data_IF_046832148676
#
_entry.id   IF_046832148676
#
_cell.length_a   1.000
_cell.length_b   1.000
_cell.length_c   1.000
_cell.angle_alpha   90.00
_cell.angle_beta   90.00
_cell.angle_gamma   90.00
#
_symmetry.space_group_name_H-M   'P 1'
#
loop_
_entity.id
_entity.type
_entity.pdbx_description
1 polymer ?
#
# COMPACT_ATOMS: atom_id res chain seq x y z
N UNK A 1 -5.15 -32.96 -11.43
CA UNK A 1 -5.58 -33.03 -10.22
C UNK A 1 -4.09 -33.11 -9.66
N UNK A 2 -3.42 -31.66 -10.12
CA UNK A 2 -1.45 -31.63 -9.62
C UNK A 2 -1.45 -30.89 -8.62
N UNK A 3 -0.56 -31.72 -7.64
CA UNK A 3 -0.27 -31.88 -6.61
C UNK A 3 -0.17 -30.59 -5.60
N UNK A 4 -0.97 -29.89 -5.44
CA UNK A 4 -1.14 -28.74 -4.30
C UNK A 4 -0.52 -28.87 -2.78
N UNK A 5 0.31 -29.85 -2.83
CA UNK A 5 1.23 -30.25 -1.68
C UNK A 5 2.59 -30.04 -1.82
N UNK A 6 3.29 -30.20 -3.26
CA UNK A 6 4.49 -29.82 -3.74
C UNK A 6 4.78 -28.48 -3.57
N UNK A 7 4.27 -27.45 -4.26
CA UNK A 7 4.85 -26.30 -3.75
C UNK A 7 4.57 -25.55 -2.08
N UNK A 8 4.01 -26.27 -1.55
CA UNK A 8 3.81 -25.93 0.01
C UNK A 8 5.10 -26.38 1.18
N UNK A 9 5.29 -28.17 0.41
CA UNK A 9 6.41 -28.78 1.02
C UNK A 9 7.73 -28.08 0.08
N UNK A 10 8.16 -27.76 -1.17
CA UNK A 10 9.16 -27.57 -1.08
C UNK A 10 9.46 -25.79 -0.23
N UNK A 11 8.22 -25.13 -0.46
CA UNK A 11 8.64 -23.90 0.44
C UNK A 11 8.93 -23.89 2.03
N UNK A 12 8.07 -25.54 2.53
CA UNK A 12 7.87 -25.52 4.13
C UNK A 12 9.83 -25.94 4.04
N UNK A 13 9.72 -27.33 3.41
CA UNK A 13 11.07 -27.90 3.37
C UNK A 13 12.46 -27.20 3.28
N UNK A 14 12.61 -25.89 2.14
CA UNK A 14 13.76 -25.52 1.99
C UNK A 14 14.01 -24.04 3.39
N UNK A 15 13.09 -23.95 3.71
CA UNK A 15 12.93 -22.90 5.11
C UNK A 15 13.57 -23.43 6.29
N UNK A 16 13.44 -25.44 6.27
CA UNK A 16 13.99 -25.76 7.64
C UNK A 16 15.53 -26.17 7.82
N UNK A 17 16.13 -26.21 6.01
CA UNK A 17 17.50 -26.58 5.70
C UNK A 17 18.49 -25.73 5.86
N UNK A 18 18.24 -24.86 6.66
CA UNK A 18 19.08 -23.45 6.92
C UNK A 18 19.41 -23.14 8.49
N UNK A 19 19.92 -24.26 9.48
CA UNK A 19 20.70 -23.98 10.47
C UNK A 19 20.71 -25.20 11.19
N UNK A 20 22.46 -26.38 11.49
CA UNK A 20 21.85 -27.35 12.22
C UNK A 20 21.82 -26.73 13.29
N UNK A 21 21.44 -27.72 14.30
CA UNK A 21 21.11 -27.27 15.74
C UNK A 21 22.33 -27.17 16.39
N UNK A 22 22.27 -26.45 17.27
CA UNK A 22 22.97 -26.34 18.79
C UNK A 22 22.17 -25.76 19.82
N UNK A 23 21.68 -26.79 20.26
CA UNK A 23 20.38 -26.75 21.80
C UNK A 23 21.25 -25.42 22.40
N UNK A 24 20.06 -23.84 22.75
CA UNK A 24 19.90 -23.23 23.73
C UNK A 24 18.39 -23.08 23.50
N UNK A 25 17.58 -23.78 24.81
CA UNK A 25 16.69 -23.77 24.89
C UNK A 25 16.52 -21.79 25.48
N UNK A 26 15.59 -20.72 24.82
CA UNK A 26 15.35 -19.62 25.19
C UNK A 26 13.61 -19.56 24.67
N UNK A 27 12.84 -19.37 25.52
CA UNK A 27 11.59 -19.09 25.22
C UNK A 27 11.03 -18.57 24.11
N UNK A 28 9.94 -19.57 23.31
CA UNK A 28 9.34 -18.79 22.75
C UNK A 28 8.44 -17.15 22.57
N UNK A 29 9.41 -16.02 22.98
CA UNK A 29 8.66 -15.04 22.59
C UNK A 29 8.50 -14.83 20.98
N UNK A 30 7.33 -15.10 20.39
CA UNK A 30 7.06 -14.78 19.36
C UNK A 30 7.12 -13.73 18.95
N UNK A 31 8.30 -14.08 17.75
CA UNK A 31 8.62 -12.96 16.81
C UNK A 31 7.78 -11.70 16.63
N UNK A 32 7.96 -10.58 17.55
CA UNK A 32 7.32 -9.33 17.28
C UNK A 32 7.45 -8.51 15.75
N UNK A 33 7.01 -9.19 14.80
CA UNK A 33 6.96 -8.43 13.61
C UNK A 33 6.13 -6.96 13.49
N UNK A 34 7.29 -5.90 13.88
CA UNK A 34 6.59 -4.73 13.92
C UNK A 34 5.89 -4.56 12.36
N UNK A 35 4.72 -4.57 12.64
CA UNK A 35 4.37 -4.60 11.36
C UNK A 35 4.21 -3.21 9.96
N UNK A 36 4.82 -1.96 11.27
CA UNK A 36 4.63 -0.97 10.68
C UNK A 36 6.19 -0.62 9.44
N UNK A 37 6.98 -1.88 9.94
CA UNK A 37 8.73 -2.09 9.59
C UNK A 37 9.01 -2.48 8.69
N UNK A 38 7.91 -3.80 8.77
CA UNK A 38 8.00 -4.82 7.32
C UNK A 38 8.28 -4.20 5.91
N UNK A 39 9.36 -4.69 5.43
CA UNK A 39 9.74 -3.86 4.07
C UNK A 39 8.72 -4.50 2.79
N UNK A 40 8.16 -5.71 3.25
CA UNK A 40 7.76 -6.80 2.21
C UNK A 40 5.95 -6.36 2.31
N UNK A 41 5.29 -5.20 3.10
CA UNK A 41 3.84 -5.03 3.05
C UNK A 41 3.17 -5.26 1.86
N UNK A 42 3.54 -4.52 0.64
CA UNK A 42 3.15 -4.51 -0.75
C UNK A 42 4.14 -5.20 -1.49
N UNK A 43 3.72 -6.21 -2.79
CA UNK A 43 4.52 -6.56 -3.48
C UNK A 43 4.98 -5.65 -4.48
N UNK A 44 4.20 -4.83 -4.67
CA UNK A 44 5.02 -3.63 -5.60
C UNK A 44 5.40 -2.54 -4.68
N UNK A 45 6.71 -2.17 -5.85
CA UNK A 45 7.53 -1.13 -6.00
C UNK A 45 6.31 -0.01 -6.21
N UNK A 46 6.09 1.25 -5.36
CA UNK A 46 5.42 2.16 -6.29
C UNK A 46 6.15 3.37 -5.96
N UNK A 47 6.26 4.44 -6.55
CA UNK A 47 6.78 5.52 -6.13
C UNK A 47 6.11 6.32 -4.75
N UNK A 48 6.96 7.22 -3.69
CA UNK A 48 6.14 7.78 -2.91
C UNK A 48 5.92 7.07 -1.99
N UNK A 49 5.37 5.31 -2.00
CA UNK A 49 5.03 4.29 -1.14
C UNK A 49 4.58 5.11 0.37
N UNK A 50 3.66 5.46 0.82
CA UNK A 50 3.00 5.93 1.86
C UNK A 50 3.21 5.33 3.14
N UNK A 51 3.65 3.76 2.72
CA UNK A 51 3.84 2.90 3.93
C UNK A 51 4.04 3.26 5.50
N UNK A 52 5.13 4.66 5.56
CA UNK A 52 5.38 5.15 6.51
C UNK A 52 4.47 5.87 7.28
N UNK A 53 3.55 6.44 6.85
CA UNK A 53 2.14 6.81 7.25
C UNK A 53 1.09 6.09 7.93
N UNK A 54 1.13 4.50 7.40
CA UNK A 54 0.15 3.80 8.21
C UNK A 54 0.45 3.80 9.85
N UNK A 55 1.31 4.25 10.71
CA UNK A 55 1.49 4.39 11.83
C UNK A 55 1.03 5.94 12.76
N UNK A 56 0.94 6.95 11.82
CA UNK A 56 0.60 8.24 11.62
C UNK A 56 -1.06 7.87 11.88
N UNK A 57 -1.71 7.35 10.43
CA UNK A 57 -3.01 7.01 10.09
C UNK A 57 -3.62 6.02 11.54
N UNK A 58 -3.07 5.22 11.77
CA UNK A 58 -3.39 4.08 13.05
C UNK A 58 -3.10 5.01 14.54
N UNK A 59 -2.31 5.82 14.26
CA UNK A 59 -2.46 6.79 15.88
C UNK A 59 -3.53 8.16 15.94
N UNK A 60 -4.19 8.49 14.41
CA UNK A 60 -5.33 9.14 14.11
C UNK A 60 -6.46 8.08 14.31
N UNK A 61 -6.66 6.98 14.08
CA UNK A 61 -7.58 6.18 14.21
C UNK A 61 -7.61 5.69 15.93
N UNK A 62 -6.54 5.64 16.50
CA UNK A 62 -6.75 5.19 17.69
C UNK A 62 -7.65 6.91 18.77
N UNK A 63 -6.57 7.66 18.13
CA UNK A 63 -7.09 8.93 19.08
C UNK A 63 -8.43 9.74 18.34
N UNK A 64 -9.49 9.52 17.86
CA UNK A 64 -10.66 9.70 17.12
C UNK A 64 -11.47 8.64 17.95
N UNK A 65 -11.05 7.86 18.60
CA UNK A 65 -11.94 6.38 18.76
C UNK A 65 -12.95 5.96 18.08
N UNK A 66 -13.04 6.23 16.85
CA UNK A 66 -13.59 5.63 16.36
C UNK A 66 -13.17 4.40 15.05
N UNK A 67 -13.19 2.88 15.20
CA UNK A 67 -12.55 2.08 14.59
C UNK A 67 -13.25 1.93 13.27
N UNK A 68 -12.44 1.82 12.47
CA UNK A 68 -13.66 2.19 10.66
C UNK A 68 -13.77 0.92 10.82
N UNK A 69 -15.12 0.26 9.83
CA UNK A 69 -15.35 -0.91 9.68
C UNK A 69 -14.77 -0.78 7.97
N UNK A 70 -14.83 0.05 7.45
CA UNK A 70 -14.42 0.27 5.74
C UNK A 70 -13.39 1.43 5.63
N UNK A 71 -11.81 0.79 5.54
CA UNK A 71 -11.05 1.65 4.62
C UNK A 71 -10.74 1.85 3.27
N UNK A 72 -11.21 2.88 2.74
CA UNK A 72 -11.54 2.99 1.10
C UNK A 72 -10.10 4.05 0.68
N UNK A 73 -9.30 3.27 -0.62
CA UNK A 73 -8.09 4.17 -0.81
C UNK A 73 -8.53 3.64 -2.65
N UNK A 74 -9.39 4.69 -2.80
CA UNK A 74 -9.43 5.32 -4.63
C UNK A 74 -8.26 5.32 -5.13
N UNK A 75 -6.90 5.09 -4.80
CA UNK A 75 -5.96 5.49 -5.54
C UNK A 75 -4.65 4.47 -5.20
N UNK A 76 -5.29 3.58 -4.57
CA UNK A 76 -5.08 2.25 -4.26
C UNK A 76 -3.14 1.80 -4.57
N UNK A 77 -2.72 2.16 -5.71
CA UNK A 77 -0.99 1.95 -6.44
C UNK A 77 -0.56 0.76 -5.22
N UNK A 78 0.58 0.88 -4.52
CA UNK A 78 0.94 0.35 -3.70
C UNK A 78 0.41 -0.80 -2.34
N UNK A 79 -1.10 0.26 -2.15
CA UNK A 79 -1.77 -0.34 -1.07
C UNK A 79 -1.04 -0.63 0.36
N UNK A 80 -0.39 0.14 0.52
CA UNK A 80 0.48 -0.46 1.73
C UNK A 80 0.18 0.12 2.67
N UNK A 81 -0.40 1.60 2.74
CA UNK A 81 -1.36 2.09 4.27
C UNK A 81 -2.65 1.15 4.54
N UNK A 82 -3.34 0.91 3.29
CA UNK A 82 -4.79 -0.05 3.85
C UNK A 82 -4.29 -1.69 4.10
N UNK A 83 -3.29 -2.63 3.71
CA UNK A 83 -2.56 -3.60 4.39
C UNK A 83 -2.14 -3.46 5.33
N UNK A 84 -1.44 -2.42 5.52
CA UNK A 84 -0.54 -2.24 7.38
C UNK A 84 -1.87 -2.32 7.91
N UNK A 85 -2.05 -1.33 7.66
CA UNK A 85 -3.53 -1.20 8.88
C UNK A 85 -4.65 -2.29 8.91
N UNK A 86 -4.87 -2.91 7.79
CA UNK A 86 -5.51 -4.58 7.75
C UNK A 86 -4.83 -5.76 8.23
N UNK A 87 -3.59 -5.58 8.26
CA UNK A 87 -2.81 -6.46 9.14
C UNK A 87 -2.79 -6.06 10.81
N UNK A 88 -2.69 -5.47 10.99
CA UNK A 88 -2.00 -4.94 12.39
C UNK A 88 -3.44 -4.91 12.71
N UNK A 89 -4.70 -4.98 12.50
CA UNK A 89 -6.11 -4.94 13.04
C UNK A 89 -6.13 -3.52 12.90
N UNK A 90 -6.37 -2.56 12.38
CA UNK A 90 -6.79 -1.13 12.91
C UNK A 90 -8.50 -1.36 11.76
N UNK A 91 -8.87 -1.48 11.31
CA UNK A 91 -9.86 -1.22 10.39
C UNK A 91 -10.22 -2.83 10.18
N UNK A 92 -11.07 -2.92 10.05
CA UNK A 92 -12.23 -4.15 10.11
C UNK A 92 -11.90 -5.37 8.67
N UNK A 93 -12.20 -3.85 7.64
CA UNK A 93 -12.51 -4.32 6.28
C UNK A 93 -12.00 -3.15 5.52
N UNK A 94 -11.28 -3.23 4.07
CA UNK A 94 -10.86 -2.42 2.84
C UNK A 94 -11.81 -2.69 1.79
N UNK A 95 -11.61 -1.29 0.75
CA UNK A 95 -12.13 -1.09 -0.20
C UNK A 95 -10.90 -0.37 -1.15
N UNK A 96 -10.18 -1.60 -2.11
CA UNK A 96 -9.23 -0.95 -2.85
C UNK A 96 -10.52 0.17 -4.22
N UNK A 97 -9.58 0.94 -4.53
CA UNK A 97 -9.57 0.80 -6.55
C UNK A 97 -8.59 1.81 -7.02
N UNK A 98 -8.27 1.98 -8.25
CA UNK A 98 -7.29 2.57 -8.81
C UNK A 98 -7.62 2.92 -10.14
N UNK A 99 -7.29 3.54 -10.93
CA UNK A 99 -7.94 3.81 -12.64
C UNK A 99 -6.72 3.67 -13.24
N UNK A 100 -6.00 2.74 -12.23
CA UNK A 100 -4.86 1.75 -13.46
C UNK A 100 -5.38 0.39 -13.91
N UNK A 101 -5.59 0.21 -15.14
CA UNK A 101 -6.02 -0.98 -15.41
C UNK A 101 -5.23 -2.57 -14.76
N UNK A 102 -3.78 -2.27 -14.83
CA UNK A 102 -2.99 -3.61 -14.29
C UNK A 102 -2.96 -3.41 -13.24
N UNK A 103 -3.15 -1.87 -12.01
CA UNK A 103 -2.74 -2.09 -10.72
C UNK A 103 -4.04 -2.64 -9.53
N UNK A 104 -5.35 -2.52 -10.69
CA UNK A 104 -6.77 -2.77 -10.08
C UNK A 104 -6.75 -4.38 -10.62
N UNK A 105 -5.90 -4.65 -11.79
CA UNK A 105 -5.84 -6.73 -12.00
C UNK A 105 -5.10 -7.27 -10.96
N UNK A 106 -3.96 -6.65 -10.65
CA UNK A 106 -3.27 -6.91 -10.06
C UNK A 106 -3.72 -7.06 -8.34
N UNK A 107 -3.87 -6.31 -7.87
CA UNK A 107 -5.21 -6.13 -6.51
C UNK A 107 -5.94 -7.14 -6.34
N UNK A 108 -7.16 -7.16 -7.68
CA UNK A 108 -8.06 -8.46 -7.76
C UNK A 108 -7.69 -9.48 -7.62
N UNK A 109 -6.92 -10.20 -8.40
CA UNK A 109 -6.34 -11.62 -8.64
C UNK A 109 -5.72 -11.68 -7.29
N UNK A 110 -4.58 -10.38 -6.52
CA UNK A 110 -4.49 -11.34 -5.02
C UNK A 110 -5.15 -11.42 -4.23
N UNK A 111 -6.41 -10.82 -4.20
CA UNK A 111 -7.27 -10.90 -3.21
C UNK A 111 -8.53 -11.96 -3.70
N UNK A 112 -8.54 -12.93 -4.60
CA UNK A 112 -9.24 -13.44 -5.61
C UNK A 112 -8.54 -15.19 -5.50
N UNK A 113 -9.37 -16.05 -5.75
CA UNK A 113 -8.81 -17.05 -5.72
C UNK A 113 -7.76 -17.92 -6.70
N UNK A 114 -7.50 -16.70 -7.65
CA UNK A 114 -6.53 -16.97 -8.10
C UNK A 114 -5.00 -16.39 -8.69
N UNK A 115 -4.90 -16.14 -6.77
CA UNK A 115 -3.86 -15.38 -6.25
C UNK A 115 -2.72 -16.85 -6.02
N UNK A 116 -2.97 -18.26 -6.19
CA UNK A 116 -2.44 -19.42 -5.74
C UNK A 116 -1.46 -19.42 -7.60
N UNK A 117 -2.50 -19.18 -8.36
CA UNK A 117 -1.71 -19.53 -10.32
C UNK A 117 -0.99 -17.93 -10.20
N UNK A 118 -0.68 -16.84 -9.90
CA UNK A 118 -0.27 -15.84 -9.95
C UNK A 118 1.16 -16.03 -9.44
N UNK A 119 0.74 -16.48 -7.98
CA UNK A 119 2.03 -17.32 -7.10
C UNK A 119 2.74 -17.92 -7.84
N UNK A 120 2.63 -19.10 -8.59
CA UNK A 120 3.24 -20.14 -8.84
C UNK A 120 3.71 -19.46 -10.16
N UNK A 121 3.35 -18.54 -11.22
CA UNK A 121 3.83 -17.55 -12.22
C UNK A 121 5.29 -16.79 -12.15
N UNK A 122 4.42 -16.14 -10.55
CA UNK A 122 5.94 -15.23 -10.35
C UNK A 122 6.95 -15.84 -9.66
N UNK A 123 6.88 -17.66 -9.03
CA UNK A 123 7.80 -18.13 -8.84
C UNK A 123 8.71 -19.03 -10.18
N UNK A 124 7.91 -19.55 -11.18
CA UNK A 124 8.63 -20.01 -12.35
C UNK A 124 8.93 -18.98 -13.24
N UNK A 125 8.49 -17.40 -13.02
CA UNK A 125 8.94 -16.34 -14.06
C UNK A 125 10.84 -16.23 -14.16
N UNK A 126 11.31 -16.34 -15.69
CA UNK A 126 11.90 -16.33 -16.56
C UNK A 126 12.39 -14.32 -16.21
N UNK A 127 13.35 -14.33 -15.17
CA UNK A 127 13.53 -12.19 -15.15
C UNK A 127 14.28 -12.29 -16.26
N UNK A 128 14.31 -11.64 -18.16
CA UNK A 128 15.15 -11.51 -18.90
C UNK A 128 14.40 -10.18 -19.33
N UNK A 129 15.36 -9.59 -20.30
CA UNK A 129 15.19 -8.57 -20.95
C UNK A 129 14.21 -8.67 -22.08
N UNK A 130 14.20 -9.87 -22.70
CA UNK A 130 13.14 -10.43 -24.00
C UNK A 130 11.65 -10.65 -23.01
N UNK A 131 11.76 -11.15 -21.73
CA UNK A 131 10.48 -11.33 -21.48
C UNK A 131 9.66 -9.69 -20.53
N UNK A 132 10.42 -8.66 -20.25
CA UNK A 132 10.07 -7.44 -20.25
C UNK A 132 9.80 -7.09 -21.39
N UNK A 133 10.36 -7.41 -22.29
CA UNK A 133 9.76 -6.33 -23.72
C UNK A 133 8.60 -6.85 -24.36
N UNK A 134 9.07 -8.30 -24.14
CA UNK A 134 7.42 -9.35 -24.56
C UNK A 134 6.71 -9.02 -23.57
N UNK A 135 6.21 -8.76 -22.57
CA UNK A 135 5.20 -8.10 -21.48
C UNK A 135 5.13 -6.82 -21.38
N UNK A 136 5.73 -5.93 -21.94
CA UNK A 136 5.49 -4.32 -22.16
C UNK A 136 4.36 -4.11 -23.22
N UNK A 137 4.81 -5.02 -24.48
CA UNK A 137 4.17 -4.98 -25.68
C UNK A 137 2.97 -5.65 -25.80
N UNK A 138 2.76 -6.51 -25.08
CA UNK A 138 1.89 -7.72 -24.97
C UNK A 138 0.47 -6.84 -24.33
N UNK A 139 -0.78 -6.96 -25.24
CA UNK A 139 -2.31 -6.98 -25.09
C UNK A 139 -2.47 -8.29 -24.08
N UNK A 140 -3.01 -8.10 -22.41
CA UNK A 140 -3.63 -8.96 -21.95
C UNK A 140 -4.76 -9.31 -22.08
N UNK A 141 -5.00 -10.71 -22.43
CA UNK A 141 -6.85 -11.11 -22.35
C UNK A 141 -7.26 -11.43 -21.41
N UNK A 142 -6.51 -11.81 -20.28
CA UNK A 142 -7.23 -12.50 -18.62
C UNK A 142 -6.86 -11.53 -17.62
N UNK A 143 -7.57 -11.32 -16.23
CA UNK A 143 -7.23 -9.95 -15.41
C UNK A 143 -5.41 -11.35 -14.67
N UNK A 144 -5.67 -12.10 -14.44
CA UNK A 144 -4.71 -13.13 -14.22
C UNK A 144 -3.47 -12.72 -14.99
N UNK A 145 -2.93 -12.46 -16.34
CA UNK A 145 -1.80 -12.42 -17.23
C UNK A 145 -1.99 -11.09 -16.46
N UNK A 146 -2.93 -9.71 -16.76
CA UNK A 146 -2.44 -8.41 -16.27
C UNK A 146 -2.28 -8.57 -15.17
N UNK A 147 -2.05 -9.24 -14.33
CA UNK A 147 -1.85 -9.63 -12.77
C UNK A 147 -0.32 -9.33 -12.51
N UNK A 148 -0.12 -10.82 -13.27
CA UNK A 148 1.47 -10.79 -13.58
C UNK A 148 1.92 -9.83 -14.16
N UNK A 149 1.88 -9.44 -15.65
CA UNK A 149 2.55 -8.92 -16.13
C UNK A 149 2.63 -7.12 -15.20
N UNK A 150 1.50 -6.32 -14.43
CA UNK A 150 1.53 -5.51 -13.53
C UNK A 150 3.19 -5.64 -12.56
N UNK A 151 3.00 -7.16 -11.91
CA UNK A 151 3.77 -6.94 -10.61
C UNK A 151 5.37 -7.53 -11.61
N UNK A 152 5.53 -7.75 -12.94
CA UNK A 152 6.82 -8.33 -13.10
C UNK A 152 7.44 -6.93 -13.78
N UNK A 153 6.69 -6.28 -14.56
CA UNK A 153 6.82 -4.82 -15.21
C UNK A 153 7.32 -3.57 -13.77
N UNK A 154 6.57 -4.27 -12.74
CA UNK A 154 6.93 -3.25 -11.60
C UNK A 154 7.80 -3.20 -11.04
N UNK A 155 8.25 -4.87 -11.12
CA UNK A 155 9.41 -5.53 -10.43
C UNK A 155 10.72 -4.87 -11.02
N UNK A 156 11.11 -5.22 -12.38
CA UNK A 156 12.06 -5.04 -12.70
C UNK A 156 12.29 -3.63 -14.22
N UNK A 157 11.01 -2.88 -14.09
CA UNK A 157 11.27 -1.40 -14.06
C UNK A 157 12.01 -0.44 -13.01
N UNK A 158 12.91 0.40 -13.87
CA UNK A 158 13.55 1.70 -13.16
C UNK A 158 12.40 2.47 -12.05
N UNK A 159 12.58 2.37 -11.02
CA UNK A 159 11.65 3.05 -9.60
C UNK A 159 10.65 2.54 -10.07
N UNK A 160 10.00 0.60 -10.37
CA UNK A 160 8.90 0.20 -10.42
C UNK A 160 7.50 0.88 -10.98
N UNK A 161 8.20 2.18 -12.04
CA UNK A 161 7.69 2.82 -13.27
C UNK A 161 6.44 1.76 -14.48
N UNK A 162 5.17 1.94 -14.39
CA UNK A 162 4.77 1.20 -15.17
C UNK A 162 4.37 2.03 -16.60
N UNK A 163 4.51 3.39 -16.73
CA UNK A 163 4.14 4.07 -17.69
C UNK A 163 4.66 3.59 -18.97
N UNK A 164 4.53 3.97 -20.45
CA UNK A 164 5.12 3.63 -21.58
C UNK A 164 6.64 3.92 -21.75
N UNK A 165 6.36 5.16 -21.01
CA UNK A 165 8.13 5.21 -21.26
C UNK A 165 9.51 4.56 -20.12
N UNK A 166 8.71 3.99 -19.58
CA UNK A 166 9.79 3.00 -17.99
C UNK A 166 10.09 2.20 -19.43
N UNK A 167 11.82 2.46 -18.81
CA UNK A 167 12.68 1.18 -19.19
C UNK A 167 13.10 0.05 -17.90
N UNK A 168 13.73 -0.80 -18.11
CA UNK A 168 14.59 -1.83 -17.45
C UNK A 168 15.35 -1.23 -16.38
N UNK A 169 14.89 -1.91 -15.49
CA UNK A 169 16.30 -2.10 -14.20
C UNK A 169 17.43 -1.99 -14.95
N UNK A 170 18.52 -1.03 -15.13
CA UNK A 170 19.95 -1.74 -15.09
C UNK A 170 19.78 -1.34 -16.93
N UNK A 171 19.18 -0.31 -17.31
CA UNK A 171 18.60 0.01 -19.16
C UNK A 171 18.61 -1.38 -19.75
N UNK A 172 18.82 -1.29 -20.90
CA UNK A 172 18.44 -1.45 -22.36
C UNK A 172 19.63 -2.81 -22.57
N UNK A 173 21.13 -2.04 -22.13
CA UNK A 173 22.39 -2.65 -22.13
C UNK A 173 22.55 -3.54 -21.63
N UNK A 174 21.71 -3.40 -20.29
CA UNK A 174 22.01 -4.03 -18.73
C UNK A 174 23.33 -4.41 -18.67
N UNK A 175 24.38 -2.64 -18.71
CA UNK A 175 25.56 -2.62 -18.06
C UNK A 175 25.77 -2.07 -16.41
N UNK A 176 24.50 -1.83 -16.46
CA UNK A 176 24.14 -1.14 -14.78
C UNK A 176 24.88 -2.63 -13.95
N UNK A 177 25.43 -2.44 -12.42
CA UNK A 177 25.88 -3.05 -11.44
C UNK A 177 23.81 -3.44 -11.44
N UNK A 178 22.99 -2.88 -11.02
CA UNK A 178 21.32 -3.71 -11.24
C UNK A 178 20.78 -3.66 -11.77
N UNK A 179 21.31 -5.17 -12.30
CA UNK A 179 20.53 -6.12 -13.20
C UNK A 179 19.00 -6.24 -13.21
N UNK A 180 18.22 -6.54 -14.12
CA UNK A 180 17.07 -6.39 -14.03
C UNK A 180 16.28 -7.16 -13.09
N UNK A 181 16.68 -8.48 -12.80
CA UNK A 181 16.07 -9.10 -11.74
C UNK A 181 16.86 -8.81 -10.37
N UNK A 182 17.44 -7.83 -10.06
CA UNK A 182 17.80 -7.76 -8.84
C UNK A 182 17.03 -7.18 -7.58
N UNK A 183 15.78 -7.04 -8.15
CA UNK A 183 14.22 -6.60 -7.11
C UNK A 183 13.25 -7.88 -7.32
N UNK A 184 13.29 -8.81 -8.12
CA UNK A 184 12.54 -9.85 -8.57
C UNK A 184 12.94 -11.10 -7.81
N UNK A 185 12.85 -11.10 -6.52
CA UNK A 185 13.10 -12.23 -5.74
C UNK A 185 11.77 -13.22 -5.54
N UNK A 186 12.01 -13.82 -6.72
CA UNK A 186 10.50 -15.00 -6.75
C UNK A 186 9.94 -15.65 -5.71
N UNK A 187 10.79 -16.42 -4.74
CA UNK A 187 10.29 -16.82 -3.61
C UNK A 187 9.42 -16.06 -2.62
N UNK A 188 9.81 -15.14 -2.39
CA UNK A 188 9.51 -13.82 -1.10
C UNK A 188 8.13 -13.25 -2.08
N UNK A 189 8.27 -12.93 -2.97
CA UNK A 189 7.19 -12.72 -3.95
C UNK A 189 5.86 -13.51 -3.63
N UNK A 190 5.97 -14.44 -4.15
CA UNK A 190 5.12 -15.38 -4.43
C UNK A 190 4.56 -16.01 -2.55
N UNK A 191 5.19 -16.23 -1.77
CA UNK A 191 4.94 -16.38 -0.52
C UNK A 191 4.25 -14.88 -0.07
N UNK A 192 4.65 -13.68 -0.21
CA UNK A 192 4.11 -12.77 0.02
C UNK A 192 2.38 -12.46 -0.48
N UNK A 193 2.27 -12.87 -2.04
CA UNK A 193 1.40 -13.22 -2.58
C UNK A 193 0.18 -14.19 -1.79
N UNK A 194 0.62 -15.34 -1.77
CA UNK A 194 0.12 -16.02 -0.51
C UNK A 194 -0.54 -15.63 0.64
N UNK A 195 0.44 -14.93 1.55
CA UNK A 195 0.01 -14.24 2.98
C UNK A 195 -1.12 -13.66 2.57
N UNK A 196 -1.23 -12.32 1.80
CA UNK A 196 -2.47 -11.76 1.16
C UNK A 196 -3.83 -12.08 0.96
N UNK A 197 -3.69 -13.02 0.01
CA UNK A 197 -4.74 -13.85 0.09
C UNK A 197 -5.40 -14.48 0.69
N UNK A 198 -4.75 -15.04 1.98
CA UNK A 198 -5.71 -15.31 3.18
C UNK A 198 -6.57 -14.05 4.07
N UNK A 199 -6.28 -13.13 3.45
CA UNK A 199 -7.17 -11.87 4.07
C UNK A 199 -7.83 -11.17 2.87
N UNK A 200 -8.39 -12.15 2.00
CA UNK A 200 -9.73 -11.37 0.86
C UNK A 200 -10.54 -11.72 1.61
N UNK A 201 -11.02 -12.38 2.73
CA UNK A 201 -12.28 -12.27 3.30
C UNK A 201 -12.48 -10.75 3.92
N UNK A 202 -11.43 -10.16 4.35
CA UNK A 202 -11.49 -8.68 4.64
C UNK A 202 -11.58 -7.60 3.62
N UNK A 203 -11.26 -7.90 2.60
CA UNK A 203 -11.33 -6.90 1.06
C UNK A 203 -13.22 -6.99 0.89
N UNK A 204 -13.43 -5.94 0.82
CA UNK A 204 -14.87 -5.62 0.23
C UNK A 204 -14.99 -6.06 -1.26
N UNK A 205 -13.67 -5.33 -2.03
CA UNK A 205 -13.28 -5.15 -3.18
C UNK A 205 -12.50 -4.62 -3.86
N UNK A 206 -11.78 -4.90 -5.25
CA UNK A 206 -11.07 -4.41 -5.65
C UNK A 206 -11.19 -4.06 -6.86
N UNK A 207 -11.24 -2.69 -7.49
CA UNK A 207 -12.13 -2.03 -8.68
C UNK A 207 -11.14 -1.69 -9.11
N UNK A 208 -11.16 -1.47 -11.00
CA UNK A 208 -10.82 -0.53 -11.88
C UNK A 208 -11.64 0.68 -11.74
N UNK A 209 -11.39 1.99 -11.65
CA UNK A 209 -12.35 3.20 -11.46
C UNK A 209 -11.49 4.32 -10.28
N UNK A 210 -12.35 5.60 -11.35
CA UNK A 210 -11.33 6.71 -11.30
C UNK A 210 -12.64 6.99 -9.30
N UNK A 211 -11.49 7.84 -8.57
CA UNK A 211 -12.32 7.96 -7.24
C UNK A 211 -13.37 8.68 -7.11
N UNK A 212 -14.09 9.53 -7.96
CA UNK A 212 -15.04 10.39 -8.09
C UNK A 212 -16.33 8.90 -8.06
N UNK A 213 -16.23 8.02 -9.10
CA UNK A 213 -17.36 6.93 -9.34
C UNK A 213 -16.67 5.52 -7.85
N UNK A 214 -15.85 5.78 -7.18
CA UNK A 214 -15.80 5.37 -5.97
C UNK A 214 -16.23 5.77 -4.47
N UNK A 215 -16.06 6.62 -4.45
CA UNK A 215 -17.09 8.04 -3.92
C UNK A 215 -18.07 7.62 -3.99
N UNK A 216 -18.76 7.83 -5.34
CA UNK A 216 -20.47 7.81 -5.66
C UNK A 216 -21.10 5.96 -5.08
N UNK A 217 -19.83 5.06 -5.27
CA UNK A 217 -20.82 3.75 -4.97
C UNK A 217 -20.35 3.22 -3.47
N UNK A 218 -19.25 3.55 -2.99
CA UNK A 218 -19.21 3.62 -1.59
C UNK A 218 -20.52 4.56 -1.06
N UNK A 219 -20.87 5.61 -1.15
CA UNK A 219 -22.33 6.39 -0.93
C UNK A 219 -23.35 5.40 -0.75
N UNK A 220 -23.54 4.27 -1.69
CA UNK A 220 -24.89 3.69 -1.83
C UNK A 220 -24.46 2.26 -1.41
N UNK A 221 -23.32 2.47 0.00
CA UNK A 221 -23.26 0.92 0.58
C UNK A 221 -24.16 1.28 1.99
N UNK A 222 -24.41 -0.12 2.57
CA UNK A 222 -25.30 -0.26 3.92
C UNK A 222 -24.19 0.67 4.64
N UNK A 223 -22.88 0.31 5.25
CA UNK A 223 -22.10 0.95 6.14
C UNK A 223 -22.17 2.26 5.87
N UNK A 224 -21.85 2.79 4.37
CA UNK A 224 -22.27 4.50 4.65
C UNK A 224 -23.65 4.85 5.36
N UNK A 225 -24.52 4.22 4.44
CA UNK A 225 -25.64 5.20 5.22
C UNK A 225 -25.94 4.84 6.39
N UNK A 226 -25.81 3.82 6.72
CA UNK A 226 -25.85 4.08 8.20
C UNK A 226 -24.97 4.68 9.53
N UNK A 227 -23.85 4.56 8.92
CA UNK A 227 -23.00 4.81 9.68
C UNK A 227 -21.73 5.55 9.11
N UNK A 228 -21.60 6.68 8.71
CA UNK A 228 -20.95 7.15 7.27
C UNK A 228 -19.09 7.66 8.19
N UNK A 229 -19.15 7.68 9.53
CA UNK A 229 -18.00 7.70 10.97
C UNK A 229 -17.22 6.33 10.54
N UNK A 230 -18.27 5.09 10.18
CA UNK A 230 -17.06 4.30 10.32
C UNK A 230 -16.46 4.21 8.98
N UNK A 231 -16.94 4.84 8.36
CA UNK A 231 -16.04 4.79 6.75
C UNK A 231 -14.87 5.85 7.04
N UNK A 232 -13.58 4.90 6.52
CA UNK A 232 -12.52 6.09 6.68
C UNK A 232 -11.87 5.99 5.59
N UNK A 233 -11.78 7.08 4.95
CA UNK A 233 -10.78 7.83 3.16
C UNK A 233 -9.50 8.21 3.17
N UNK A 234 -9.09 7.17 2.58
CA UNK A 234 -7.34 7.25 2.55
C UNK A 234 -7.14 7.91 1.47
N UNK A 235 -6.83 9.08 0.93
CA UNK A 235 -6.86 9.96 -0.39
C UNK A 235 -5.12 10.34 -0.89
N UNK A 236 -4.43 9.76 -1.62
CA UNK A 236 -2.57 9.51 -2.34
C UNK A 236 -3.06 9.62 -3.70
N UNK A 237 -3.70 11.05 -4.17
CA UNK A 237 -3.78 11.59 -5.73
C UNK A 237 -2.30 11.54 -6.09
N UNK A 238 -2.34 10.99 -7.67
CA UNK A 238 -1.19 11.34 -8.13
C UNK A 238 -0.51 12.74 -7.59
N UNK A 239 1.16 13.18 -8.07
CA UNK A 239 1.77 14.41 -7.53
C UNK A 239 1.49 15.46 -7.58
N UNK A 240 1.60 16.59 -7.82
CA UNK A 240 1.50 17.72 -8.85
C UNK A 240 2.71 17.98 -10.05
N UNK A 241 4.16 17.32 -9.57
CA UNK A 241 5.33 17.30 -10.27
C UNK A 241 5.40 16.02 -10.75
N UNK A 242 5.76 15.79 -11.70
CA UNK A 242 6.48 14.58 -12.41
C UNK A 242 5.30 13.64 -12.67
N UNK A 243 4.30 14.04 -12.77
CA UNK A 243 2.77 13.29 -12.71
C UNK A 243 3.21 12.50 -14.44
N UNK A 244 3.70 13.23 -15.25
CA UNK A 244 3.43 12.54 -16.92
C UNK A 244 4.34 11.07 -16.86
N UNK A 245 5.59 11.30 -15.62
CA UNK A 245 6.97 10.60 -15.93
C UNK A 245 6.74 9.17 -14.89
N UNK A 246 5.46 9.58 -13.63
CA UNK A 246 5.33 8.54 -12.94
C UNK A 246 3.93 7.47 -12.79
N UNK A 247 2.94 8.24 -13.50
CA UNK A 247 2.22 7.47 -13.36
C UNK A 247 1.56 7.25 -14.81
N UNK A 248 0.27 5.82 -15.23
CA UNK A 248 -0.04 6.33 -16.60
C UNK A 248 -0.98 6.98 -16.47
N UNK A 249 -1.92 7.04 -15.51
CA UNK A 249 -3.29 8.44 -15.35
C UNK A 249 -2.41 9.22 -15.07
N UNK A 250 -2.34 10.57 -15.09
CA UNK A 250 -1.85 11.38 -14.42
C UNK A 250 -3.28 12.88 -13.71
N UNK A 251 -3.33 13.17 -13.36
CA UNK A 251 -4.11 14.32 -12.57
C UNK A 251 -3.08 15.81 -13.73
N UNK A 252 -4.85 16.57 -14.01
CA UNK A 252 -4.20 18.06 -14.67
C UNK A 252 -4.87 18.99 -13.44
N UNK A 253 -4.10 20.53 -13.39
CA UNK A 253 -4.58 21.71 -12.09
C UNK A 253 -5.99 21.47 -11.60
N UNK A 254 -6.75 20.93 -12.87
CA UNK A 254 -8.43 21.51 -12.69
C UNK A 254 -8.75 19.58 -12.12
N UNK A 255 -7.77 18.51 -11.78
CA UNK A 255 -8.06 17.52 -11.25
C UNK A 255 -8.19 17.76 -9.70
N UNK A 256 -6.93 18.24 -9.59
CA UNK A 256 -7.00 18.46 -8.37
C UNK A 256 -7.24 19.91 -7.58
N UNK A 257 -7.90 20.52 -8.28
CA UNK A 257 -9.08 21.42 -7.79
C UNK A 257 -10.52 20.91 -7.34
N UNK A 258 -10.76 20.00 -8.18
CA UNK A 258 -11.68 19.33 -8.01
C UNK A 258 -11.91 18.31 -6.92
N UNK A 259 -10.90 17.62 -7.06
CA UNK A 259 -10.63 16.92 -5.76
C UNK A 259 -10.48 17.26 -4.28
N UNK A 260 -9.71 19.02 -4.16
CA UNK A 260 -9.92 19.30 -2.74
C UNK A 260 -11.28 20.53 -3.01
N UNK A 261 -11.93 20.54 -3.77
CA UNK A 261 -13.21 20.62 -3.38
C UNK A 261 -14.04 19.52 -3.34
N UNK A 262 -13.99 18.68 -3.62
CA UNK A 262 -14.67 17.41 -3.21
C UNK A 262 -14.42 17.01 -1.54
N UNK A 263 -13.11 16.81 -1.16
CA UNK A 263 -12.56 16.31 0.23
C UNK A 263 -13.54 17.40 1.27
N UNK A 264 -14.12 18.86 1.01
CA UNK A 264 -14.74 19.31 1.98
C UNK A 264 -16.49 18.78 2.79
N UNK A 265 -17.18 18.11 1.37
CA UNK A 265 -18.47 17.30 1.42
C UNK A 265 -18.26 15.65 1.46
N UNK A 266 -16.76 15.03 1.81
CA UNK A 266 -16.78 13.83 2.28
C UNK A 266 -17.42 13.62 3.55
N UNK A 267 -18.82 12.88 3.86
CA UNK A 267 -18.70 12.52 5.03
C UNK A 267 -18.19 11.37 5.68
N UNK A 268 -17.96 11.05 6.84
CA UNK A 268 -16.98 10.04 7.02
C UNK A 268 -15.70 10.99 7.77
N UNK A 269 -14.81 10.22 8.21
CA UNK A 269 -13.13 10.43 8.52
C UNK A 269 -12.81 10.39 6.79
N UNK A 270 -12.14 10.99 6.79
CA UNK A 270 -10.74 11.31 5.78
C UNK A 270 -9.69 11.99 6.02
N UNK A 271 -8.45 11.22 5.18
CA UNK A 271 -7.10 11.82 5.50
C UNK A 271 -6.38 11.82 3.93
N UNK A 272 -6.50 12.83 3.39
CA UNK A 272 -5.17 13.39 1.94
C UNK A 272 -4.28 13.48 2.36
N UNK A 273 -2.93 12.40 1.38
CA UNK A 273 -1.62 12.69 1.59
C UNK A 273 -0.90 13.65 0.02
N UNK A 274 -0.19 14.32 -0.04
CA UNK A 274 0.30 15.46 -0.83
C UNK A 274 1.69 15.47 -0.53
N UNK A 275 3.00 15.49 -1.87
CA UNK A 275 4.04 15.78 -1.91
C UNK A 275 4.37 17.49 -1.19
N UNK A 276 5.23 17.41 -0.24
CA UNK A 276 5.29 19.29 -0.70
C UNK A 276 5.30 19.93 -1.15
N UNK A 277 4.14 20.20 -2.11
CA UNK A 277 4.36 21.32 -3.15
C UNK A 277 3.68 22.71 -3.06
N UNK A 278 4.26 23.65 -3.90
CA UNK A 278 3.07 24.65 -3.69
C UNK A 278 1.67 24.94 -3.98
N UNK A 279 1.49 24.35 -5.33
CA UNK A 279 -0.34 23.79 -5.32
C UNK A 279 -0.50 23.03 -4.36
N UNK A 280 -0.19 21.98 -3.65
CA UNK A 280 -1.12 21.65 -2.89
C UNK A 280 -0.80 22.44 -1.42
N UNK A 281 -0.01 23.44 -1.02
CA UNK A 281 -0.04 24.15 -0.26
C UNK A 281 -1.30 25.06 -0.02
N UNK A 282 -1.56 25.68 -1.81
CA UNK A 282 -2.51 26.80 -1.87
C UNK A 282 -4.14 26.22 -1.69
N UNK A 283 -4.02 25.27 -2.13
CA UNK A 283 -5.60 24.40 -2.35
C UNK A 283 -6.06 24.04 -0.97
N UNK A 284 -4.53 23.30 0.30
CA UNK A 284 -5.54 23.04 1.07
C UNK A 284 -4.88 23.66 2.58
N UNK A 285 -4.24 24.67 2.60
CA UNK A 285 -2.96 25.05 3.67
C UNK A 285 -4.23 26.25 4.34
N UNK A 286 -5.67 26.00 4.14
CA UNK A 286 -6.62 26.72 4.73
C UNK A 286 -7.44 25.85 5.61
N UNK A 287 -7.10 24.46 5.70
CA UNK A 287 -8.08 23.71 6.29
C UNK A 287 -7.41 23.11 7.81
N UNK A 288 -8.51 23.28 8.24
CA UNK A 288 -8.53 23.37 9.70
C UNK A 288 -7.25 21.75 10.24
N UNK A 289 -7.24 20.70 9.59
CA UNK A 289 -6.59 20.22 9.50
C UNK A 289 -5.60 19.61 8.45
N UNK A 290 -4.96 20.75 8.52
CA UNK A 290 -3.99 20.64 7.37
C UNK A 290 -2.66 20.84 8.48
N UNK A 291 -1.47 19.93 7.97
CA UNK A 291 -0.26 19.62 8.72
C UNK A 291 0.69 18.88 7.30
N UNK A 292 2.13 19.54 8.19
CA UNK A 292 3.10 19.16 7.50
C UNK A 292 3.80 17.56 8.42
N UNK A 293 4.01 16.03 7.54
CA UNK A 293 4.06 15.20 8.16
C UNK A 293 6.03 15.22 7.78
N UNK A 294 7.29 14.94 8.41
CA UNK A 294 8.45 14.62 8.46
C UNK A 294 8.33 12.71 7.81
N UNK A 295 8.61 12.62 6.77
CA UNK A 295 8.89 11.51 6.20
C UNK A 295 10.83 11.69 6.07
N UNK A 296 11.29 10.80 7.24
CA UNK A 296 12.37 10.23 6.87
C UNK A 296 12.59 9.14 6.05
N UNK A 297 13.12 9.15 4.58
CA UNK A 297 13.09 8.19 3.59
C UNK A 297 14.52 7.91 3.89
N UNK A 298 14.75 6.37 3.73
CA UNK A 298 16.41 5.47 3.81
C UNK A 298 16.88 6.25 2.69
N UNK A 299 16.83 6.95 2.03
CA UNK A 299 17.87 6.79 0.56
C UNK A 299 19.13 8.01 1.41
N UNK A 300 19.96 7.39 1.34
CA UNK A 300 21.42 7.90 1.75
C UNK A 300 21.55 8.72 0.74
N UNK A 301 22.17 9.97 0.69
CA UNK A 301 22.62 11.07 -0.37
C UNK A 301 23.74 10.92 0.20
N UNK A 302 24.33 10.61 1.36
CA UNK A 302 25.95 10.52 1.56
C UNK A 302 25.89 9.84 3.29
N UNK A 303 27.15 9.51 3.65
CA UNK A 303 27.09 8.66 5.07
C UNK A 303 26.53 9.35 6.25
N UNK A 304 26.64 11.06 6.16
CA UNK A 304 25.99 11.58 7.06
C UNK A 304 24.56 12.34 6.98
N UNK A 305 23.87 12.36 5.61
CA UNK A 305 22.43 12.82 5.77
C UNK A 305 21.60 11.88 5.39
N UNK A 306 20.30 11.99 6.14
CA UNK A 306 18.70 11.50 5.53
C UNK A 306 17.54 11.94 5.35
N UNK A 307 17.48 11.91 3.86
CA UNK A 307 16.46 12.93 3.48
C UNK A 307 15.37 12.57 3.87
N UNK A 308 15.24 14.07 4.79
CA UNK A 308 14.02 14.22 5.38
C UNK A 308 12.91 14.57 4.68
N UNK A 309 12.03 14.02 3.81
CA UNK A 309 10.83 14.64 2.82
C UNK A 309 9.52 15.09 3.75
N UNK A 310 9.15 16.15 3.48
CA UNK A 310 7.86 16.73 4.31
C UNK A 310 6.96 16.03 3.36
N UNK A 311 5.78 16.09 4.09
CA UNK A 311 4.87 15.33 2.90
C UNK A 311 3.41 16.22 3.63
N UNK A 312 2.55 16.90 2.94
CA UNK A 312 1.58 17.27 3.21
C UNK A 312 0.75 16.13 3.78
N UNK A 313 -0.17 16.50 4.80
CA UNK A 313 -1.40 16.06 5.18
C UNK A 313 -2.76 16.61 5.59
N UNK A 314 -3.54 16.59 5.35
CA UNK A 314 -5.10 17.20 5.21
C UNK A 314 -6.09 16.58 5.87
N UNK A 315 -6.58 16.75 6.78
CA UNK A 315 -7.37 15.62 7.11
C UNK A 315 -8.58 16.37 8.02
N UNK A 316 -10.10 15.73 8.20
CA UNK A 316 -11.00 16.29 9.25
C UNK A 316 -11.34 15.62 10.18
N UNK A 317 -10.28 14.29 10.28
CA UNK A 317 -10.04 13.87 11.74
C UNK A 317 -8.54 14.60 12.45
N UNK A 318 -7.83 15.36 11.79
CA UNK A 318 -7.08 16.08 12.57
C UNK A 318 -8.01 17.56 12.84
N UNK A 319 -8.44 18.14 11.96
CA UNK A 319 -9.34 19.23 12.51
C UNK A 319 -10.49 18.85 13.52
N UNK A 320 -10.78 17.65 13.88
CA UNK A 320 -11.86 17.45 14.78
C UNK A 320 -10.86 17.03 16.07
N UNK A 321 -10.04 16.35 16.37
CA UNK A 321 -9.04 16.19 16.87
C UNK A 321 -8.32 17.56 17.94
N UNK A 322 -8.00 18.40 16.78
CA UNK A 322 -7.59 20.01 17.41
C UNK A 322 -9.09 20.76 18.01
N UNK A 323 -10.06 20.27 17.28
CA UNK A 323 -11.10 21.16 17.83
C UNK A 323 -11.62 20.64 19.75
N UNK A 324 -11.34 19.43 19.65
CA UNK A 324 -11.56 18.81 21.35
C UNK A 324 -10.39 18.99 21.86
N UNK A 325 -9.37 19.27 21.56
CA UNK A 325 -8.15 19.27 22.62
C UNK A 325 -7.36 18.09 23.03
N UNK A 326 -7.94 17.33 21.85
CA UNK A 326 -7.16 15.84 21.92
C UNK A 326 -6.12 15.53 21.18
N UNK A 327 -5.56 16.55 20.05
CA UNK A 327 -4.35 16.76 19.68
C UNK A 327 -3.99 18.25 19.83
N UNK A 328 -3.01 18.11 20.63
CA UNK A 328 -2.74 19.50 21.30
C UNK A 328 -1.77 20.58 20.48
N UNK A 329 -1.06 19.93 19.48
CA UNK A 329 0.06 20.33 18.59
C UNK A 329 -0.54 21.42 17.86
N UNK A 330 -0.67 22.71 17.79
CA UNK A 330 -1.16 23.48 16.84
C UNK A 330 0.22 23.87 15.77
N UNK A 331 1.32 23.29 15.74
CA UNK A 331 2.05 23.37 15.17
C UNK A 331 2.12 22.57 13.83
N UNK A 332 2.54 23.36 12.78
CA UNK A 332 2.04 22.78 11.20
C UNK A 332 2.75 21.57 11.42
N UNK A 333 3.85 21.42 12.11
CA UNK A 333 4.71 19.93 11.59
C UNK A 333 4.02 18.93 12.58
N UNK A 334 3.65 17.58 12.59
CA UNK A 334 3.43 16.32 13.19
C UNK A 334 4.36 15.82 12.62
N UNK A 335 4.91 14.95 14.28
CA UNK A 335 5.74 13.54 13.85
C UNK A 335 5.03 12.57 13.84
N UNK A 336 5.90 11.58 12.83
CA UNK A 336 5.34 10.39 12.74
C UNK A 336 5.54 9.53 14.35
N UNK A 337 4.48 8.79 14.86
CA UNK A 337 5.28 8.02 16.25
C UNK A 337 6.19 7.31 15.91
N UNK A 338 6.89 7.05 16.96
CA UNK A 338 8.26 6.11 16.71
C UNK A 338 7.39 4.71 16.71
N UNK A 339 8.63 4.22 15.81
CA UNK A 339 8.55 3.00 15.18
C UNK A 339 7.82 1.92 16.16
N UNK A 340 7.55 2.00 17.66
CA UNK A 340 7.43 0.92 18.48
C UNK A 340 6.24 1.55 19.08
N UNK A 341 4.97 1.03 18.22
CA UNK A 341 3.92 1.26 18.84
C UNK A 341 3.28 -0.41 19.24
N UNK A 342 2.75 -0.93 20.01
CA UNK A 342 1.83 -2.13 20.50
C UNK A 342 0.68 -1.45 19.95
N UNK A 343 -0.16 -2.23 19.27
CA UNK A 343 -1.38 -2.40 19.37
C UNK A 343 -1.78 -2.18 20.12
N UNK A 344 -2.53 -0.41 20.40
CA UNK A 344 -3.22 -0.66 21.75
C UNK A 344 -4.32 -1.25 22.06
N UNK A 345 -4.05 -1.84 22.74
CA UNK A 345 -4.73 -3.45 23.11
C UNK A 345 -6.11 -2.94 23.97
N UNK A 346 -6.91 -1.27 23.81
CA UNK A 346 -8.10 -1.42 24.13
C UNK A 346 -9.30 -1.62 22.95
N UNK A 347 -9.08 -2.38 21.99
CA UNK A 347 -9.65 -3.00 21.45
C UNK A 347 -9.35 -4.66 21.57
N UNK A 348 -10.56 -5.61 22.58
CA UNK A 348 -9.94 -6.53 22.87
C UNK A 348 -9.23 -7.55 21.41
N UNK A 349 -8.29 -8.12 22.03
CA UNK A 349 -7.54 -8.64 20.98
C UNK A 349 -8.25 -10.20 21.27
N UNK A 350 -9.24 -10.00 20.14
CA UNK A 350 -9.56 -11.58 19.85
C UNK A 350 -8.32 -12.65 19.89
N UNK A 351 -8.34 -13.37 20.67
CA UNK A 351 -7.05 -14.24 20.64
C UNK A 351 -6.77 -15.33 19.76
N UNK A 352 -6.02 -15.11 18.45
CA UNK A 352 -6.16 -15.68 17.38
C UNK A 352 -5.46 -17.30 17.93
N UNK A 353 -6.88 -18.03 17.88
CA UNK A 353 -6.20 -19.47 17.65
C UNK A 353 -6.30 -19.79 16.21
N UNK A 354 -4.68 -19.97 15.74
CA UNK A 354 -4.69 -20.07 14.26
C UNK A 354 -5.43 -21.93 13.88
N UNK A 355 -6.03 -21.56 13.52
CA UNK A 355 -7.01 -23.36 13.21
C UNK A 355 -5.95 -23.68 11.84
N UNK A 356 -4.69 -24.83 12.62
CA UNK A 356 -4.08 -25.82 11.74
C UNK A 356 -4.90 -26.69 11.69
N UNK A 357 -5.04 -26.56 10.50
CA UNK A 357 -6.71 -28.28 9.90
C UNK A 357 -6.58 -28.44 8.53
#
# INVERSE_FOLDING_TARGET
MTDLRWVEREIRGRAVMGKSLSEETKSDDARIVHWATRSDISPLRYPGGKRKLAPFIADLIAKSNVRPELFVEPFAGGASVSISLLEADYVDTIALADADPLVASFWKTVFSPEADKLADMVYDAKVTLDEWVRLKHSEMKTELEAAFKCLFLNRTSFSGALHRKAGPIGGMSQTSDYKIDCRFNQPKIAERLLELSRLRHRVRFVRNESYKKTIRDIRRTATFRNNPQRVFWYLDPPFFAKADKLYRHHFVSADHEELAAATSDIPGSWLLSYDDHPEASRLYGTHSGYALVNLQYSARIDEKQRLVAKEIIVSNVIANLRETGALKDTAEILQIPRRRQNASSNIEVIKRYLATG
#
